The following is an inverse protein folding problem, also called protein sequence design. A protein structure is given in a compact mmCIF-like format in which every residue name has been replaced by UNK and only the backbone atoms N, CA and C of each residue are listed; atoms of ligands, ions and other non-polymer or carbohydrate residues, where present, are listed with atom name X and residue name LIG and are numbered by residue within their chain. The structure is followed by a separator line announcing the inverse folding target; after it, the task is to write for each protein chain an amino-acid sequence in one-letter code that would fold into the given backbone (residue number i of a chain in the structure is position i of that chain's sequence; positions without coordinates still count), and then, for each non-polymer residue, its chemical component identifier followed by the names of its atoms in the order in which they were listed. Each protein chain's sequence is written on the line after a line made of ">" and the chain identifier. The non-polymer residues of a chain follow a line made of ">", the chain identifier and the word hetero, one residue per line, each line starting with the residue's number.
data_IF_690160273753
#
_entry.id   IF_690160273753
#
_cell.length_a   1.000
_cell.length_b   1.000
_cell.length_c   1.000
_cell.angle_alpha   90.00
_cell.angle_beta   90.00
_cell.angle_gamma   90.00
#
_symmetry.space_group_name_H-M   'P 1'
#
loop_
_entity.id
_entity.type
_entity.pdbx_description
1 polymer ?
#
# COMPACT_ATOMS: atom_id res chain seq x y z
N UNK A 1 -10.08 -0.52 -7.33
CA UNK A 1 -9.40 -0.07 -6.17
C UNK A 1 -9.87 -0.44 -4.94
N UNK A 2 -11.44 -0.20 -5.25
CA UNK A 2 -11.59 -0.80 -3.86
C UNK A 2 -11.62 -1.99 -3.27
N UNK A 3 -11.39 -3.13 -4.25
CA UNK A 3 -11.42 -4.45 -3.82
C UNK A 3 -9.50 -4.42 -3.17
N UNK A 4 -8.79 -3.50 -3.93
CA UNK A 4 -7.42 -3.82 -3.18
C UNK A 4 -7.55 -3.13 -1.77
N UNK A 5 -7.87 -2.34 -1.68
CA UNK A 5 -7.97 -1.53 -0.24
C UNK A 5 -8.74 -2.09 0.83
N UNK A 6 -9.94 -2.89 0.76
CA UNK A 6 -10.35 -3.95 1.58
C UNK A 6 -9.38 -4.46 1.74
N UNK A 7 -9.09 -5.70 0.70
CA UNK A 7 -8.06 -7.00 0.82
C UNK A 7 -6.82 -6.57 1.54
N UNK A 8 -6.09 -5.35 1.60
CA UNK A 8 -4.78 -4.50 2.13
C UNK A 8 -5.52 -4.30 3.60
N UNK A 9 -7.08 -3.88 4.21
CA UNK A 9 -7.34 -4.20 5.66
C UNK A 9 -7.50 -5.31 5.95
N UNK A 10 -8.04 -5.91 5.45
CA UNK A 10 -8.16 -7.59 5.88
C UNK A 10 -6.81 -7.75 6.05
N UNK A 11 -5.78 -7.67 5.37
CA UNK A 11 -4.12 -8.07 5.44
C UNK A 11 -3.62 -7.23 7.34
N UNK A 12 -3.80 -6.28 6.70
CA UNK A 12 -3.58 -5.18 7.62
C UNK A 12 -3.81 -6.10 9.53
N UNK A 13 -5.33 -6.21 9.06
CA UNK A 13 -6.08 -6.66 10.27
C UNK A 13 -5.20 -8.50 10.68
N UNK A 14 -5.16 -8.89 10.11
CA UNK A 14 -3.60 -10.22 10.45
C UNK A 14 -2.77 -10.11 11.04
N UNK A 15 -1.71 -8.99 10.19
CA UNK A 15 -0.77 -8.52 11.11
C UNK A 15 -1.06 -8.28 12.28
N UNK A 16 -1.97 -7.57 12.54
CA UNK A 16 -1.93 -6.64 14.04
C UNK A 16 -2.27 -7.99 15.18
N UNK A 17 -2.50 -9.17 15.00
CA UNK A 17 -2.38 -10.12 15.89
C UNK A 17 -1.02 -11.36 15.67
N UNK A 18 -0.30 -10.75 14.63
CA UNK A 18 1.42 -11.29 14.55
C UNK A 18 1.97 -10.65 14.90
N UNK A 19 2.23 -9.93 16.26
CA UNK A 19 2.94 -9.50 17.11
C UNK A 19 4.38 -9.40 17.46
N UNK A 20 4.44 -10.75 17.57
CA UNK A 20 5.72 -11.49 17.98
C UNK A 20 7.03 -11.67 16.87
N UNK A 21 5.88 -12.01 15.26
CA UNK A 21 6.70 -12.21 14.13
C UNK A 21 7.50 -10.66 13.38
N UNK A 22 8.64 -11.10 13.44
CA UNK A 22 9.47 -9.83 12.42
C UNK A 22 8.86 -9.33 11.52
N UNK A 23 8.25 -7.73 11.21
CA UNK A 23 8.23 -7.39 9.89
C UNK A 23 8.82 -7.58 9.12
N UNK A 24 10.57 -8.19 8.91
CA UNK A 24 10.75 -8.61 7.35
C UNK A 24 10.18 -10.06 7.58
N UNK A 25 10.09 -10.90 8.11
CA UNK A 25 9.30 -12.27 8.35
C UNK A 25 7.92 -12.28 7.73
N UNK A 26 7.20 -11.36 8.23
CA UNK A 26 5.92 -11.07 7.74
C UNK A 26 5.89 -10.79 6.14
N UNK A 27 6.61 -9.80 5.75
CA UNK A 27 7.67 -9.71 4.11
C UNK A 27 7.53 -11.48 3.96
N UNK A 28 8.16 -11.76 3.89
CA UNK A 28 8.91 -13.06 3.32
C UNK A 28 7.65 -14.36 2.97
N UNK A 29 7.00 -14.17 4.39
CA UNK A 29 5.82 -15.55 4.00
C UNK A 29 5.04 -14.60 3.39
N UNK A 30 4.29 -13.07 3.86
CA UNK A 30 3.24 -12.92 2.66
C UNK A 30 3.79 -12.99 0.87
N UNK A 31 5.07 -12.57 0.50
CA UNK A 31 5.39 -12.75 -0.34
C UNK A 31 5.67 -14.28 -0.95
N UNK A 32 5.92 -15.16 -0.18
CA UNK A 32 6.02 -16.44 -0.94
C UNK A 32 5.01 -16.74 -0.93
N UNK A 33 4.04 -16.70 -0.29
CA UNK A 33 2.80 -17.35 -0.28
C UNK A 33 1.47 -16.34 -0.79
N UNK A 34 1.76 -15.28 -1.74
CA UNK A 34 1.07 -14.41 -2.87
C UNK A 34 1.70 -15.27 -4.32
N UNK A 35 3.08 -15.52 -4.17
CA UNK A 35 3.61 -16.42 -5.49
C UNK A 35 2.97 -17.51 -5.76
N UNK A 36 2.36 -17.71 -4.83
CA UNK A 36 1.54 -19.57 -4.58
C UNK A 36 0.59 -19.34 -6.23
N UNK A 37 -0.20 -17.78 -5.68
CA UNK A 37 -1.55 -17.57 -6.31
C UNK A 37 -0.82 -16.60 -7.42
N UNK A 38 0.54 -16.08 -8.14
CA UNK A 38 0.68 -15.89 -9.24
C UNK A 38 1.19 -16.55 -10.24
N UNK A 39 2.26 -17.60 -9.53
CA UNK A 39 2.53 -18.70 -10.71
C UNK A 39 1.43 -19.34 -10.79
N UNK A 40 0.40 -20.05 -9.66
CA UNK A 40 -0.83 -20.47 -10.40
C UNK A 40 -1.79 -19.93 -11.41
N UNK A 41 -1.91 -18.78 -11.39
CA UNK A 41 -2.63 -18.02 -12.28
C UNK A 41 -1.56 -17.72 -13.89
N UNK A 42 -0.55 -17.49 -13.81
CA UNK A 42 0.34 -17.57 -15.03
C UNK A 42 -0.12 -18.44 -15.62
N UNK A 43 0.56 -19.57 -15.13
CA UNK A 43 0.68 -20.81 -15.83
C UNK A 43 -0.81 -21.49 -15.99
N UNK A 44 -1.84 -21.55 -15.29
CA UNK A 44 -3.31 -21.80 -15.71
C UNK A 44 -3.46 -20.71 -16.94
N UNK A 45 -3.80 -19.78 -16.88
CA UNK A 45 -4.08 -18.78 -18.34
C UNK A 45 -2.85 -18.78 -19.19
N UNK A 46 -1.65 -19.57 -19.62
CA UNK A 46 -0.88 -19.67 -20.53
C UNK A 46 0.01 -18.38 -20.66
N UNK A 47 0.13 -17.04 -19.33
CA UNK A 47 0.77 -15.72 -19.73
C UNK A 47 2.29 -16.17 -19.29
N UNK A 48 3.09 -15.47 -20.22
CA UNK A 48 4.71 -15.21 -19.85
C UNK A 48 5.14 -14.58 -18.65
N UNK A 49 5.62 -15.49 -18.04
CA UNK A 49 6.17 -14.96 -16.93
C UNK A 49 7.09 -14.44 -16.36
N UNK A 50 7.78 -13.94 -17.57
CA UNK A 50 9.25 -12.78 -17.92
C UNK A 50 8.60 -11.47 -18.24
N UNK A 51 7.34 -11.32 -18.81
CA UNK A 51 6.23 -10.24 -19.36
C UNK A 51 7.44 -9.53 -20.27
N UNK A 52 6.91 -8.05 -20.96
CA UNK A 52 7.28 -8.01 -22.00
C UNK A 52 8.24 -6.86 -21.80
N UNK A 53 8.29 -5.68 -20.56
CA UNK A 53 9.51 -4.61 -20.12
C UNK A 53 9.54 -4.93 -18.71
N UNK A 54 10.99 -5.85 -19.00
CA UNK A 54 11.34 -6.39 -17.83
C UNK A 54 12.55 -5.31 -17.20
N UNK A 55 12.46 -4.17 -17.20
CA UNK A 55 13.58 -3.00 -17.32
C UNK A 55 12.35 -2.47 -16.37
N UNK A 56 11.19 -1.89 -16.39
CA UNK A 56 10.28 -1.45 -15.86
C UNK A 56 9.53 -2.31 -14.85
N UNK A 57 9.38 -3.40 -15.16
CA UNK A 57 9.03 -4.54 -13.70
C UNK A 57 10.29 -4.63 -12.51
N UNK A 58 10.95 -5.16 -13.23
CA UNK A 58 12.44 -4.87 -12.27
C UNK A 58 12.07 -3.56 -11.21
N UNK A 59 12.27 -2.22 -12.16
CA UNK A 59 12.18 -1.53 -11.58
C UNK A 59 11.03 -0.88 -10.26
N UNK A 60 9.85 -1.32 -10.70
CA UNK A 60 8.37 -1.85 -9.77
C UNK A 60 8.65 -2.57 -8.35
N UNK A 61 9.81 -3.28 -8.69
CA UNK A 61 9.84 -4.63 -7.72
C UNK A 61 11.05 -3.67 -6.68
N UNK A 62 12.07 -3.11 -7.24
CA UNK A 62 12.88 -2.67 -6.20
C UNK A 62 12.59 -1.68 -5.62
N UNK A 63 11.84 -0.66 -6.42
CA UNK A 63 11.35 0.68 -5.48
C UNK A 63 10.10 -0.16 -4.75
N UNK A 64 9.24 -0.49 -4.89
CA UNK A 64 8.30 -1.40 -4.39
C UNK A 64 9.17 -1.69 -2.82
N UNK A 65 10.33 -2.57 -3.32
CA UNK A 65 10.63 -3.06 -2.00
C UNK A 65 11.33 -1.98 -0.86
N UNK A 66 11.95 -1.03 -1.51
CA UNK A 66 13.17 -0.05 -0.97
C UNK A 66 11.81 0.64 0.26
N UNK A 67 10.41 0.87 -0.83
CA UNK A 67 9.42 1.90 -0.06
C UNK A 67 9.13 0.76 1.19
N UNK A 68 8.85 -0.46 1.34
CA UNK A 68 8.00 -1.46 2.15
C UNK A 68 9.62 -1.44 3.21
N UNK A 69 11.02 -1.61 2.96
CA UNK A 69 12.17 -1.84 4.10
C UNK A 69 11.62 -0.80 4.15
N UNK A 70 12.07 0.91 4.22
CA UNK A 70 11.92 2.08 4.88
C UNK A 70 10.56 2.13 5.75
N UNK A 71 9.71 1.76 5.67
CA UNK A 71 8.10 2.09 6.14
C UNK A 71 8.55 0.50 7.27
N UNK A 72 9.08 -0.61 7.45
CA UNK A 72 9.23 -1.18 8.30
C UNK A 72 10.68 -0.86 9.60
N UNK A 73 11.55 0.12 8.52
CA UNK A 73 12.34 0.68 9.79
C UNK A 73 12.20 1.49 10.26
N UNK A 74 11.12 2.05 9.77
CA UNK A 74 10.74 3.71 10.41
C UNK A 74 10.03 3.01 11.53
N UNK A 75 9.35 2.24 11.97
CA UNK A 75 8.49 1.68 12.51
C UNK A 75 9.43 1.01 14.22
N UNK A 76 10.54 1.19 14.03
CA UNK A 76 11.22 1.23 15.29
C UNK A 76 11.54 2.18 15.77
N UNK A 77 11.21 3.63 15.33
CA UNK A 77 11.33 4.50 15.96
C UNK A 77 9.87 5.74 15.98
N UNK A 78 9.10 4.99 15.35
CA UNK A 78 8.17 5.86 15.19
C UNK A 78 6.60 5.01 16.05
N UNK A 79 5.41 5.29 16.32
CA UNK A 79 4.40 3.88 16.81
C UNK A 79 3.91 3.63 15.56
N UNK A 80 3.65 2.90 15.43
CA UNK A 80 2.98 2.56 14.09
C UNK A 80 1.98 3.16 13.21
N UNK A 81 1.00 3.22 14.58
CA UNK A 81 0.27 4.11 13.96
C UNK A 81 0.15 5.43 13.24
N UNK A 82 1.06 5.82 13.76
CA UNK A 82 2.03 7.46 13.25
C UNK A 82 2.69 6.79 11.93
N UNK A 83 3.39 5.94 11.35
CA UNK A 83 4.17 5.48 10.42
C UNK A 83 3.23 5.02 9.28
N UNK A 84 2.14 4.58 9.77
CA UNK A 84 1.19 4.42 9.02
C UNK A 84 0.22 5.40 8.37
N UNK A 85 0.29 6.24 9.25
CA UNK A 85 -0.60 7.51 8.65
C UNK A 85 -0.09 8.38 7.65
N UNK A 86 1.48 8.78 8.25
CA UNK A 86 2.67 9.38 7.31
C UNK A 86 2.72 8.80 6.16
N UNK A 87 2.96 7.64 6.04
CA UNK A 87 2.71 6.65 4.57
C UNK A 87 1.66 6.70 3.82
N UNK A 88 0.51 7.70 4.18
CA UNK A 88 -0.51 8.24 3.24
C UNK A 88 -0.52 9.41 2.64
N UNK A 89 0.85 10.10 2.87
CA UNK A 89 1.48 11.15 1.46
C UNK A 89 1.43 10.17 0.52
N UNK A 90 1.74 9.13 0.27
CA UNK A 90 2.51 8.63 -1.20
C UNK A 90 1.24 8.96 -1.69
N UNK A 91 -0.01 8.79 -1.90
CA UNK A 91 -0.89 9.76 -3.08
C UNK A 91 -0.66 10.78 -3.25
N UNK A 92 -0.02 12.11 -2.51
CA UNK A 92 0.03 13.64 -3.03
C UNK A 92 1.30 12.81 -3.97
N UNK A 93 2.34 12.19 -3.17
CA UNK A 93 3.81 12.32 -4.19
C UNK A 93 3.33 11.48 -5.22
N UNK A 94 2.74 10.77 -5.30
CA UNK A 94 2.13 10.26 -6.67
C UNK A 94 1.42 11.34 -8.00
N UNK A 95 0.53 11.97 -6.97
CA UNK A 95 -0.25 13.39 -7.76
C UNK A 95 1.07 13.66 -8.39
N UNK A 96 1.68 14.37 -7.71
CA UNK A 96 2.87 15.03 -8.13
C UNK A 96 3.75 14.47 -8.89
N UNK A 97 4.30 13.42 -9.15
CA UNK A 97 5.09 12.94 -10.39
C UNK A 97 4.43 12.15 -11.10
N UNK A 98 3.00 12.46 -11.02
CA UNK A 98 2.41 12.19 -12.18
C UNK A 98 2.08 13.10 -13.13
N UNK A 99 2.49 15.00 -12.61
CA UNK A 99 2.56 15.99 -13.35
C UNK A 99 4.01 16.06 -14.32
N UNK A 100 5.09 15.34 -13.79
CA UNK A 100 6.39 15.56 -13.98
C UNK A 100 6.39 13.83 -15.00
N UNK A 101 6.09 13.07 -14.71
CA UNK A 101 6.48 11.52 -15.41
C UNK A 101 5.88 11.39 -16.56
N UNK A 102 4.18 11.53 -15.96
CA UNK A 102 2.96 11.04 -17.31
C UNK A 102 1.88 12.12 -17.67
N UNK A 103 3.08 13.30 -17.47
CA UNK A 103 2.18 14.30 -18.04
C UNK A 103 0.80 14.75 -17.58
N UNK A 104 0.22 14.42 -16.59
CA UNK A 104 -1.17 14.37 -16.19
C UNK A 104 -1.36 15.73 -15.79
N UNK A 105 -2.29 16.61 -16.33
CA UNK A 105 -2.54 17.79 -15.74
C UNK A 105 -3.51 17.40 -14.40
N UNK A 106 -3.52 18.15 -13.52
CA UNK A 106 -4.16 18.05 -11.94
C UNK A 106 -4.55 19.84 -11.92
N UNK A 107 -5.81 19.56 -11.59
CA UNK A 107 -6.54 20.38 -11.33
C UNK A 107 -6.51 21.56 -9.96
N UNK A 108 -5.83 22.37 -9.60
CA UNK A 108 -5.91 23.31 -8.44
C UNK A 108 -6.90 22.51 -7.38
N UNK A 109 -8.40 22.45 -7.66
CA UNK A 109 -9.32 21.48 -6.79
C UNK A 109 -8.67 20.09 -6.69
N UNK A 110 -8.64 19.37 -7.10
CA UNK A 110 -8.02 18.27 -6.82
C UNK A 110 -7.03 18.33 -5.92
N UNK A 111 -6.03 19.23 -6.40
CA UNK A 111 -4.98 19.72 -4.32
C UNK A 111 -5.69 19.44 -3.30
N UNK A 112 -7.04 20.63 -3.15
CA UNK A 112 -7.46 20.95 -2.15
C UNK A 112 -8.29 19.18 -1.83
N UNK A 113 -8.93 18.81 -2.48
CA UNK A 113 -9.04 17.38 -2.17
C UNK A 113 -8.42 15.90 -1.60
N UNK A 114 -6.96 15.84 -2.37
CA UNK A 114 -5.93 15.40 -1.60
C UNK A 114 -6.06 15.83 -0.37
N UNK A 115 -5.31 16.96 -0.14
CA UNK A 115 -5.15 17.09 1.26
C UNK A 115 -6.04 17.49 2.81
N UNK A 116 -7.26 17.81 1.92
CA UNK A 116 -8.49 17.41 2.58
C UNK A 116 -8.88 16.08 3.12
N UNK A 117 -8.61 14.93 2.33
CA UNK A 117 -8.30 13.72 2.47
C UNK A 117 -7.47 13.42 3.69
N UNK A 118 -6.43 13.92 3.24
CA UNK A 118 -5.26 13.15 4.14
C UNK A 118 -5.12 14.07 5.50
N UNK A 119 -5.50 15.05 5.38
CA UNK A 119 -5.54 15.97 6.52
C UNK A 119 -6.32 14.89 7.76
N UNK A 120 -7.56 14.41 7.35
CA UNK A 120 -8.67 13.09 7.72
C UNK A 120 -8.51 12.42 8.44
N UNK A 121 -7.08 11.62 7.28
CA UNK A 121 -6.40 10.72 7.93
C UNK A 121 -5.42 11.55 9.35
N UNK A 122 -4.90 12.22 9.39
CA UNK A 122 -4.36 12.61 10.73
C UNK A 122 -4.64 13.11 12.01
N UNK A 123 -6.01 13.88 11.29
CA UNK A 123 -7.15 13.79 12.56
C UNK A 123 -7.48 12.20 13.17
N UNK A 124 -8.04 11.59 12.32
CA UNK A 124 -8.04 10.41 12.61
C UNK A 124 -6.86 9.55 13.58
N UNK A 125 -5.66 9.10 13.22
CA UNK A 125 -4.79 8.72 14.07
C UNK A 125 -4.47 9.21 14.95
N UNK A 126 -4.08 10.62 15.07
CA UNK A 126 -3.17 11.38 15.92
C UNK A 126 -2.11 11.65 15.88
N UNK A 127 -1.92 12.46 16.03
CA UNK A 127 -0.06 12.84 16.42
C UNK A 127 0.13 12.99 17.64
N UNK A 128 1.09 11.98 17.20
CA UNK A 128 2.16 12.08 18.76
C UNK A 128 2.65 12.82 18.77
N UNK A 129 3.27 14.03 19.65
CA UNK A 129 4.56 14.91 19.48
C UNK A 129 5.27 14.61 19.85
N UNK A 130 6.12 13.61 20.45
CA UNK A 130 7.38 13.45 20.75
C UNK A 130 8.24 12.08 19.71
N UNK A 131 7.87 12.16 18.14
CA UNK A 131 8.26 11.78 16.60
C UNK A 131 10.40 11.74 17.12
N UNK A 132 10.37 10.53 16.73
CA UNK A 132 12.03 10.38 16.40
C UNK A 132 12.00 11.23 14.95
N UNK A 133 13.13 11.87 15.20
CA UNK A 133 13.59 12.79 13.50
C UNK A 133 13.97 11.44 12.48
N UNK A 134 14.92 10.43 12.87
CA UNK A 134 14.91 9.56 11.97
C UNK A 134 14.28 8.68 11.79
N UNK A 135 13.62 8.45 12.50
CA UNK A 135 11.91 7.89 11.87
C UNK A 135 11.11 8.60 10.89
N UNK A 136 11.10 9.82 11.59
CA UNK A 136 10.21 10.57 9.84
C UNK A 136 11.07 11.17 8.98
N UNK A 137 12.37 11.02 8.85
CA UNK A 137 12.75 10.57 7.49
C UNK A 137 12.74 8.87 6.63
N UNK A 138 13.19 8.09 7.76
CA UNK A 138 12.72 7.14 6.47
C UNK A 138 11.06 7.16 6.30
N UNK A 139 10.14 7.53 6.98
CA UNK A 139 8.88 7.13 6.64
C UNK A 139 8.38 8.25 5.19
N UNK A 140 9.05 9.53 5.71
CA UNK A 140 8.90 10.20 4.41
C UNK A 140 9.36 9.53 3.27
N UNK A 141 10.60 9.38 3.47
CA UNK A 141 11.21 8.65 2.09
C UNK A 141 10.42 7.72 1.20
N UNK A 142 10.05 6.52 2.56
CA UNK A 142 9.67 5.52 1.81
C UNK A 142 8.21 5.75 1.53
N UNK A 143 7.09 7.08 1.73
CA UNK A 143 6.33 7.33 0.97
C UNK A 143 6.40 7.95 0.27
N UNK A 144 7.32 8.57 -0.46
CA UNK A 144 8.35 9.29 -1.60
C UNK A 144 8.24 7.74 -2.54
N UNK A 145 9.09 6.87 -2.25
CA UNK A 145 8.87 5.25 -2.92
C UNK A 145 7.62 4.79 -2.97
N UNK A 146 6.76 5.07 -2.44
CA UNK A 146 5.28 4.41 -2.14
C UNK A 146 4.57 5.46 -3.69
N UNK A 147 4.97 6.78 -3.82
CA UNK A 147 4.33 7.45 -5.19
C UNK A 147 5.41 7.10 -5.85
N UNK A 148 6.38 6.57 -6.03
CA UNK A 148 6.62 6.19 -7.65
C UNK A 148 6.78 4.73 -7.92
N UNK A 149 6.18 3.50 -7.02
CA UNK A 149 5.49 2.42 -7.36
C UNK A 149 4.58 2.76 -7.96
N UNK A 150 3.43 3.96 -7.96
CA UNK A 150 2.15 4.02 -8.76
C UNK A 150 2.50 4.44 -9.70
N UNK A 151 3.36 5.54 -10.17
CA UNK A 151 3.94 6.01 -11.44
C UNK A 151 4.77 4.78 -12.24
N UNK A 152 5.29 4.12 -11.81
CA UNK A 152 5.78 3.03 -12.41
C UNK A 152 4.86 1.62 -12.94
N UNK A 153 3.98 1.80 -12.38
CA UNK A 153 2.65 1.17 -12.54
C UNK A 153 1.66 1.90 -13.68
N UNK A 154 1.76 2.87 -13.54
CA UNK A 154 1.34 3.36 -14.65
C UNK A 154 2.06 3.96 -15.61
N UNK A 155 2.93 3.43 -15.67
CA UNK A 155 4.24 3.68 -17.18
C UNK A 155 3.82 2.53 -17.83
N UNK A 156 4.31 0.90 -16.96
CA UNK A 156 3.92 0.21 -17.71
C UNK A 156 2.56 -0.09 -18.60
N UNK A 157 1.48 0.46 -17.41
CA UNK A 157 0.21 0.62 -18.48
C UNK A 157 -0.29 -0.95 -18.48
N UNK A 158 -1.17 -1.07 -20.21
CA UNK A 158 -1.50 -2.21 -20.59
C UNK A 158 -0.36 -3.26 -21.18
N UNK A 159 1.07 -3.05 -21.25
CA UNK A 159 1.89 -3.50 -21.90
C UNK A 159 2.32 -4.79 -20.89
N UNK A 160 2.04 -5.04 -19.51
CA UNK A 160 2.43 -6.16 -19.03
C UNK A 160 0.86 -6.73 -18.61
N UNK A 161 0.64 -7.40 -17.93
CA UNK A 161 -0.69 -8.22 -17.43
C UNK A 161 -0.36 -7.90 -16.08
N UNK A 162 -1.28 -7.56 -15.15
CA UNK A 162 -0.98 -6.85 -13.52
C UNK A 162 -0.23 -7.98 -12.77
N UNK A 163 -0.55 -8.97 -13.07
CA UNK A 163 -0.16 -10.25 -12.13
C UNK A 163 1.56 -11.01 -12.30
N UNK A 164 1.82 -10.03 -13.77
CA UNK A 164 2.99 -10.48 -14.19
C UNK A 164 4.04 -9.25 -13.41
N UNK A 165 3.32 -7.89 -13.33
CA UNK A 165 3.77 -6.76 -12.40
C UNK A 165 3.79 -6.89 -10.94
N UNK A 166 2.93 -7.58 -10.42
CA UNK A 166 2.85 -8.30 -8.97
C UNK A 166 4.09 -9.51 -8.67
N UNK A 167 4.13 -10.47 -9.42
CA UNK A 167 4.78 -11.63 -9.48
C UNK A 167 6.66 -10.77 -9.43
N UNK A 168 6.98 -9.91 -10.28
CA UNK A 168 7.95 -9.54 -10.22
C UNK A 168 8.55 -8.91 -8.76
N UNK A 169 7.31 -7.76 -8.38
CA UNK A 169 7.59 -7.04 -7.10
C UNK A 169 7.65 -8.44 -5.94
N UNK A 170 6.85 -9.85 -5.82
CA UNK A 170 6.72 -10.84 -4.70
C UNK A 170 8.39 -11.16 -4.71
N UNK A 171 8.79 -12.07 -5.85
CA UNK A 171 10.25 -12.37 -5.91
C UNK A 171 11.05 -11.75 -5.52
N UNK A 172 11.21 -10.29 -5.79
CA UNK A 172 12.02 -9.30 -5.02
C UNK A 172 11.60 -9.75 -3.77
N UNK A 173 10.81 -9.23 -3.43
CA UNK A 173 10.41 -9.59 -1.94
C UNK A 173 10.40 -10.35 -1.22
N UNK A 174 10.31 -11.70 -1.62
CA UNK A 174 10.65 -12.81 -1.36
C UNK A 174 12.37 -12.67 -0.36
N UNK A 175 13.29 -12.68 -1.80
CA UNK A 175 14.49 -12.34 -1.53
C UNK A 175 14.77 -11.39 -0.36
N UNK A 176 14.15 -10.28 -0.24
CA UNK A 176 15.19 -9.45 0.42
C UNK A 176 14.14 -9.27 1.76
N UNK A 177 13.13 -10.21 1.88
CA UNK A 177 12.26 -10.42 2.98
C UNK A 177 12.64 -11.42 4.01
N UNK A 178 13.03 -12.56 3.12
CA UNK A 178 14.35 -13.77 3.87
C UNK A 178 15.48 -13.10 4.07
N UNK A 179 16.36 -13.07 3.25
CA UNK A 179 17.76 -12.88 3.58
C UNK A 179 17.69 -11.70 5.16
N UNK A 180 16.85 -10.59 5.34
CA UNK A 180 16.68 -9.73 6.15
C UNK A 180 16.01 -10.28 8.21
N UNK A 181 15.14 -11.31 7.30
CA UNK A 181 14.85 -12.03 8.35
C UNK A 181 15.81 -13.33 8.98
N UNK A 182 16.64 -13.36 8.54
CA UNK A 182 17.52 -14.69 9.06
C UNK A 182 18.10 -14.53 10.64
N UNK A 183 18.87 -13.08 11.11
CA UNK A 183 19.60 -13.13 11.94
C UNK A 183 17.77 -12.73 13.28
N UNK A 184 16.71 -12.49 12.92
CA UNK A 184 15.78 -12.61 14.02
C UNK A 184 14.09 -13.39 13.64
N UNK A 185 14.97 -14.52 13.42
CA UNK A 185 13.62 -15.64 12.79
C UNK A 185 12.86 -16.27 14.13
N UNK A 186 11.60 -15.90 14.08
CA UNK A 186 10.80 -16.62 15.01
C UNK A 186 9.86 -17.46 14.91
N UNK A 187 9.75 -19.13 14.86
CA UNK A 187 9.19 -19.85 14.36
C UNK A 187 7.82 -19.65 14.39
N UNK A 188 7.33 -19.66 13.42
CA UNK A 188 5.61 -19.43 13.77
C UNK A 188 4.75 -20.61 14.65
N UNK A 189 4.07 -20.76 15.29
CA UNK A 189 2.98 -21.69 16.28
C UNK A 189 1.83 -21.28 15.76
N UNK A 190 1.28 -22.85 15.63
CA UNK A 190 -0.50 -23.10 15.37
C UNK A 190 -0.54 -22.13 14.13
N UNK A 191 -1.81 -21.13 15.03
CA UNK A 191 -2.68 -20.59 14.12
C UNK A 191 -2.17 -19.55 13.04
N UNK A 192 -0.72 -19.32 13.61
CA UNK A 192 0.09 -18.06 12.92
C UNK A 192 0.33 -18.61 11.47
N UNK A 193 0.38 -20.05 10.86
CA UNK A 193 0.83 -20.32 9.94
C UNK A 193 -0.34 -20.34 9.04
N UNK A 194 -1.70 -20.57 9.56
CA UNK A 194 -2.69 -19.85 8.86
C UNK A 194 -2.91 -18.61 8.71
N UNK A 195 -2.89 -18.15 9.39
CA UNK A 195 -2.68 -16.28 9.37
C UNK A 195 -1.72 -15.73 8.15
N UNK A 196 -0.36 -16.59 8.54
CA UNK A 196 0.82 -16.13 7.31
C UNK A 196 0.36 -16.50 5.73
N UNK A 197 -0.14 -17.63 5.26
CA UNK A 197 -1.28 -18.00 4.62
C UNK A 197 -1.66 -16.88 3.91
N UNK A 198 -3.08 -16.43 5.08
CA UNK A 198 -4.17 -15.49 4.31
C UNK A 198 -3.34 -14.17 4.37
N UNK A 199 -2.11 -13.79 4.76
CA UNK A 199 -1.37 -12.54 4.09
C UNK A 199 -0.87 -12.32 3.01
N UNK A 200 -0.77 -13.87 2.53
CA UNK A 200 -0.32 -13.87 0.62
C UNK A 200 -1.30 -13.74 0.39
N UNK A 201 -2.56 -13.99 0.31
CA UNK A 201 -3.96 -14.00 -0.12
C UNK A 201 -4.48 -12.56 -0.63
N UNK A 202 -4.60 -12.32 0.81
CA UNK A 202 -5.00 -10.46 0.77
C UNK A 202 -4.02 -9.92 0.13
N UNK A 203 -2.68 -10.15 0.16
CA UNK A 203 -1.89 -9.65 -0.76
C UNK A 203 -1.91 -9.50 -1.71
N UNK A 204 -1.87 -10.61 -2.73
CA UNK A 204 -2.07 -10.82 -4.01
C UNK A 204 -3.19 -9.75 -4.97
N UNK A 205 -4.28 -10.61 -3.81
CA UNK A 205 -6.01 -9.54 -3.77
C UNK A 205 -5.55 -7.91 -4.25
N UNK A 206 -4.84 -7.48 -2.97
CA UNK A 206 -4.14 -5.95 -2.48
C UNK A 206 -3.44 -5.54 -3.73
N UNK A 207 -2.61 -6.30 -3.86
CA UNK A 207 -1.47 -5.81 -5.16
C UNK A 207 -2.06 -5.89 -6.95
N UNK A 208 -2.80 -7.41 -6.90
CA UNK A 208 -3.36 -7.44 -8.54
C UNK A 208 -4.23 -6.46 -8.59
N UNK A 209 -5.10 -6.06 -7.93
CA UNK A 209 -6.21 -5.21 -8.30
C UNK A 209 -5.67 -3.12 -8.17
N UNK A 210 -4.68 -3.33 -7.22
CA UNK A 210 -3.91 -1.80 -7.15
C UNK A 210 -3.41 -1.74 -8.76
N UNK A 211 -2.50 -2.61 -8.68
CA UNK A 211 -2.04 -2.78 -10.06
C UNK A 211 -2.89 -2.56 -11.20
N UNK A 212 -4.22 -3.48 -11.56
CA UNK A 212 -4.88 -3.23 -12.54
C UNK A 212 -5.17 -1.56 -12.74
N UNK A 213 -6.02 -1.10 -11.53
CA UNK A 213 -6.32 0.10 -11.07
C UNK A 213 -5.41 1.46 -11.96
N UNK A 214 -4.39 1.37 -11.34
CA UNK A 214 -2.96 2.14 -11.80
C UNK A 214 -2.62 1.91 -13.17
N UNK A 215 -2.66 0.66 -14.15
CA UNK A 215 -2.64 0.73 -15.07
C UNK A 215 -3.95 1.06 -16.23
N UNK A 216 -4.91 0.74 -16.20
CA UNK A 216 -6.30 1.34 -16.60
C UNK A 216 -6.81 2.95 -16.11
N UNK A 217 -6.30 3.98 -15.48
CA UNK A 217 -6.92 5.32 -15.19
C UNK A 217 -5.84 5.78 -14.44
N UNK A 218 -6.06 7.02 -15.23
CA UNK A 218 -4.71 8.47 -14.49
C UNK A 218 -4.53 8.13 -13.08
N UNK A 219 -3.35 8.22 -12.73
CA UNK A 219 -2.91 8.17 -11.30
C UNK A 219 -3.74 9.15 -10.55
N UNK A 220 -4.00 10.46 -11.07
CA UNK A 220 -4.72 11.36 -10.59
C UNK A 220 -6.33 10.98 -9.51
N UNK A 221 -6.75 9.81 -10.27
CA UNK A 221 -7.75 9.54 -9.99
C UNK A 221 -8.07 8.58 -9.50
N UNK A 222 -6.56 7.76 -9.36
CA UNK A 222 -6.96 6.59 -8.41
C UNK A 222 -6.02 6.15 -7.68
N UNK A 223 -5.04 7.70 -7.55
CA UNK A 223 -3.96 7.45 -6.15
C UNK A 223 -5.23 7.74 -4.91
N UNK A 224 -6.19 8.56 -4.70
CA UNK A 224 -7.13 9.26 -3.39
C UNK A 224 -7.41 7.88 -3.32
N UNK A 225 -7.88 6.92 -3.90
CA UNK A 225 -8.46 6.17 -3.37
C UNK A 225 -8.47 4.79 -2.47
N UNK A 226 -6.81 4.92 -2.70
CA UNK A 226 -5.98 4.45 -1.67
C UNK A 226 -6.35 5.26 -0.25
N UNK A 227 -6.84 6.05 0.29
CA UNK A 227 -7.71 6.66 1.34
C UNK A 227 -9.09 5.60 2.01
N UNK A 228 -9.84 5.01 1.14
CA UNK A 228 -10.31 4.04 1.33
C UNK A 228 -9.94 2.72 2.43
N UNK A 229 -8.30 2.39 2.44
CA UNK A 229 -7.96 1.08 3.45
C UNK A 229 -7.74 1.48 5.00
N UNK A 230 -8.31 3.12 5.17
CA UNK A 230 -8.48 3.70 6.25
C UNK A 230 -9.56 3.25 6.93
N UNK A 231 -10.68 3.60 6.15
CA UNK A 231 -11.94 3.34 6.04
C UNK A 231 -12.72 2.14 6.64
N UNK A 232 -12.01 1.12 5.49
CA UNK A 232 -11.97 -0.39 5.96
C UNK A 232 -10.95 -0.79 7.32
N UNK A 233 -10.05 -0.42 7.32
CA UNK A 233 -8.89 -0.69 8.61
C UNK A 233 -9.79 0.00 9.89
N UNK A 234 -10.46 0.63 9.50
CA UNK A 234 -11.54 1.51 10.92
C UNK A 234 -12.45 0.50 10.75
N UNK A 235 -13.65 0.07 9.76
CA UNK A 235 -14.55 -0.84 9.93
C UNK A 235 -14.25 -2.41 10.75
N UNK A 236 -13.33 -2.88 10.64
CA UNK A 236 -12.00 -3.95 10.52
C UNK A 236 -12.02 -3.92 12.35
N UNK A 237 -11.45 -2.39 12.75
CA UNK A 237 -11.45 -1.94 13.81
C UNK A 237 -12.18 -2.62 14.99
N UNK A 238 -13.66 -2.12 14.79
CA UNK A 238 -14.76 -2.35 15.29
C UNK A 238 -15.23 -3.71 15.52
N UNK A 239 -14.99 -4.43 13.90
CA UNK A 239 -15.96 -5.61 14.10
C UNK A 239 -14.87 -6.42 14.88
N UNK A 240 -13.75 -6.65 14.88
CA UNK A 240 -12.98 -7.59 15.36
C UNK A 240 -12.33 -7.53 16.53
N UNK A 241 -11.97 -6.25 16.99
CA UNK A 241 -11.05 -5.90 17.97
C UNK A 241 -12.18 -4.83 18.90
N UNK A 242 -12.99 -4.46 18.61
CA UNK A 242 -14.26 -3.89 19.59
C UNK A 242 -13.63 -2.48 19.96
N UNK A 243 -12.51 -1.90 18.84
CA UNK A 243 -12.53 -0.74 19.09
C UNK A 243 -13.37 0.56 18.75
N UNK A 244 -13.65 1.32 20.29
CA UNK A 244 -14.32 2.20 20.07
C UNK A 244 -13.49 3.66 19.58
N UNK A 245 -13.91 4.61 18.95
CA UNK A 245 -13.56 5.87 17.89
C UNK A 245 -14.37 7.08 18.51
N UNK A 246 -13.81 8.26 18.88
CA UNK A 246 -13.84 9.17 19.23
C UNK A 246 -14.22 10.23 18.23
N UNK A 247 -15.36 11.20 18.44
CA UNK A 247 -15.87 12.23 17.65
C UNK A 247 -14.70 12.83 16.71
N UNK A 248 -13.81 12.96 17.09
CA UNK A 248 -12.41 13.17 16.38
C UNK A 248 -12.39 12.30 15.31
N UNK A 249 -12.29 10.79 15.70
CA UNK A 249 -12.01 9.97 14.42
C UNK A 249 -13.41 10.38 13.49
N UNK A 250 -14.29 10.29 13.71
CA UNK A 250 -15.97 10.68 12.75
C UNK A 250 -15.55 11.85 11.76
N UNK A 251 -14.97 12.73 12.79
CA UNK A 251 -14.49 13.93 11.91
C UNK A 251 -14.02 14.08 10.85
N UNK A 252 -11.91 13.01 11.15
CA UNK A 252 -11.81 12.45 9.62
C UNK A 252 -12.23 11.75 9.39
N UNK A 253 -13.10 10.49 9.72
CA UNK A 253 -13.82 9.77 8.11
C UNK A 253 -14.17 10.46 7.43
N UNK A 254 -15.30 11.88 8.16
CA UNK A 254 -16.17 12.30 7.12
C UNK A 254 -15.04 13.29 6.24
N UNK A 255 -13.73 13.71 6.23
CA UNK A 255 -12.78 14.28 5.32
C UNK A 255 -12.38 13.36 4.46
N UNK A 256 -12.12 12.63 5.31
CA UNK A 256 -11.70 11.01 3.97
C UNK A 256 -12.97 11.12 3.35
N UNK A 257 -13.73 10.82 2.99
CA UNK A 257 -15.03 10.51 2.51
C UNK A 257 -15.03 11.56 1.77
N UNK A 258 -15.32 12.99 2.23
CA UNK A 258 -15.63 13.98 1.24
C UNK A 258 -14.56 14.43 0.16
N UNK A 259 -13.11 14.23 0.69
CA UNK A 259 -12.45 14.39 -0.41
C UNK A 259 -12.59 13.37 -1.26
N UNK A 260 -12.77 12.26 -1.07
CA UNK A 260 -12.35 11.35 -1.92
C UNK A 260 -13.33 11.23 -2.93
N UNK A 261 -14.78 11.72 -2.65
CA UNK A 261 -16.36 11.80 -3.50
C UNK A 261 -15.93 13.00 -4.11
N UNK A 262 -15.54 13.97 -3.56
CA UNK A 262 -15.50 15.51 -4.37
C UNK A 262 -14.40 15.57 -5.55
N UNK A 263 -13.26 14.70 -5.15
CA UNK A 263 -11.76 14.26 -6.16
C UNK A 263 -13.14 13.19 -7.16
N UNK A 264 -13.78 12.77 -7.36
CA UNK A 264 -13.98 11.66 -8.42
C UNK A 264 -15.58 12.52 -9.10
N UNK A 265 -16.05 12.99 -8.12
CA UNK A 265 -17.06 13.89 -8.97
C UNK A 265 -16.39 14.79 -9.54
N UNK A 266 -15.50 15.35 -9.36
CA UNK A 266 -15.08 17.05 -10.29
C UNK A 266 -14.41 16.02 -11.75
N UNK A 267 -15.85 16.46 -12.10
CA UNK A 267 -14.84 16.47 -13.81
C UNK A 267 -14.07 17.77 -14.35
N UNK A 268 -14.17 18.87 -13.53
CA UNK A 268 -13.95 20.25 -13.97
C UNK A 268 -14.00 20.42 -15.51
N UNK A 269 -14.47 21.68 -15.38
CA UNK A 269 -14.26 21.97 -17.14
C UNK A 269 -13.45 21.76 -17.48
N UNK A 270 -13.38 21.19 -19.49
CA UNK A 270 -12.40 20.74 -20.20
C UNK A 270 -12.15 21.78 -20.53
#
# INVERSE_FOLDING_TARGET
>A
MIISTLAFACMNAIVKHLTDIGAFQIVFFRSVSSLFFTFGFLIKNNIPILGNNRKLLILRGLVGVTSMSLFFMSTKYLPIGTAVSLRYMAPIFAAVFAIFFLKEKIKPFQWLFFTMAFVGVLILKGFDTNLDGYGLILIFISAIFSGLVYIVISKIGKGDHPVVVVNYFMVISTVLGGVLSINNWVNPEGIEWIMLLGLGLFGYFGQVYMTKAFQIAATNQVAPLKYLEVIFTLLLGVLLFSEIYTLYSLLGIALIIFGLVLNALYKGKK
#
